data_IF_983263624493
#
_entry.id   IF_983263624493
#
_cell.length_a   1.000
_cell.length_b   1.000
_cell.length_c   1.000
_cell.angle_alpha   90.00
_cell.angle_beta   90.00
_cell.angle_gamma   90.00
#
_symmetry.space_group_name_H-M   'P 1'
#
loop_
_entity.id
_entity.type
_entity.pdbx_description
1 polymer ?
#
# COMPACT_ATOMS: atom_id res chain seq x y z
N UNK A 1 -16.29 -9.55 17.48
CA UNK A 1 -16.89 -8.01 17.57
C UNK A 1 -16.73 -7.13 16.17
N UNK A 2 -17.23 -6.80 15.24
CA UNK A 2 -17.57 -6.06 13.85
C UNK A 2 -16.95 -4.94 14.00
N UNK A 3 -16.34 -4.63 12.73
CA UNK A 3 -16.32 -3.26 12.07
C UNK A 3 -16.82 -2.17 13.14
N UNK A 4 -16.48 -0.89 13.42
CA UNK A 4 -17.51 0.16 13.54
C UNK A 4 -18.92 0.71 12.51
N UNK A 5 -19.87 0.79 12.82
CA UNK A 5 -21.23 0.35 11.93
C UNK A 5 -20.78 1.81 11.39
N UNK A 6 -20.03 2.96 11.28
CA UNK A 6 -20.33 3.75 11.00
C UNK A 6 -19.59 3.92 9.75
N UNK A 7 -18.37 3.30 9.87
CA UNK A 7 -17.09 3.13 8.70
C UNK A 7 -17.45 1.82 7.93
N UNK A 8 -18.18 1.09 8.00
CA UNK A 8 -18.37 0.18 6.86
C UNK A 8 -18.53 0.29 5.73
N UNK A 9 -20.22 1.55 5.60
CA UNK A 9 -20.28 1.85 4.45
C UNK A 9 -18.84 2.21 3.40
N UNK A 10 -17.81 3.23 4.08
CA UNK A 10 -16.83 3.90 3.32
C UNK A 10 -15.99 2.64 2.74
N UNK A 11 -15.71 1.77 3.61
CA UNK A 11 -14.91 0.36 3.20
C UNK A 11 -15.79 -0.34 2.42
N UNK A 12 -16.88 -0.75 2.06
CA UNK A 12 -17.35 -1.61 1.09
C UNK A 12 -17.65 -0.60 -0.05
N UNK A 13 -17.82 0.67 -0.45
CA UNK A 13 -17.23 1.25 -1.42
C UNK A 13 -16.12 1.73 -1.98
N UNK A 14 -15.06 1.48 -1.22
CA UNK A 14 -13.51 1.29 -1.56
C UNK A 14 -13.46 0.07 -2.01
N UNK A 15 -13.87 -1.14 -1.50
CA UNK A 15 -13.59 -2.43 -2.06
C UNK A 15 -14.41 -2.32 -3.87
N UNK A 16 -15.78 -2.24 -3.51
CA UNK A 16 -16.52 -1.84 -4.89
C UNK A 16 -15.66 -0.95 -5.31
N UNK A 17 -15.14 -0.14 -5.83
CA UNK A 17 -14.65 0.32 -6.23
C UNK A 17 -12.59 0.02 -6.96
N UNK A 18 -12.46 -0.59 -6.15
CA UNK A 18 -11.60 -1.09 -6.44
C UNK A 18 -11.61 -2.53 -6.96
N UNK A 19 -12.54 -3.61 -6.98
CA UNK A 19 -12.68 -4.25 -7.90
C UNK A 19 -13.35 -3.76 -8.95
N UNK A 20 -14.54 -2.48 -9.19
CA UNK A 20 -14.21 -2.01 -10.35
C UNK A 20 -13.09 -1.50 -11.02
N UNK A 21 -12.08 -1.16 -10.93
CA UNK A 21 -10.84 -0.17 -11.50
C UNK A 21 -10.21 -2.19 -12.06
N UNK A 22 -10.15 -3.02 -11.03
CA UNK A 22 -10.00 -4.43 -11.54
C UNK A 22 -10.89 -4.93 -13.11
N UNK A 23 -11.97 -4.85 -13.11
CA UNK A 23 -12.41 -4.96 -14.19
C UNK A 23 -12.33 -4.15 -15.19
N UNK A 24 -11.66 -3.16 -15.25
CA UNK A 24 -11.77 -1.58 -16.58
C UNK A 24 -10.12 -1.42 -16.33
N UNK A 25 -9.71 -2.84 -15.62
CA UNK A 25 -7.97 -2.42 -15.68
C UNK A 25 -7.68 -2.55 -17.38
N UNK A 26 -6.39 -1.67 -17.37
CA UNK A 26 -5.64 -1.75 -18.95
C UNK A 26 -4.37 -2.12 -18.96
N UNK A 27 -3.67 -2.82 -18.67
CA UNK A 27 -2.46 -2.31 -18.26
C UNK A 27 -1.67 -1.83 -19.58
N UNK A 28 -0.18 -1.16 -19.62
CA UNK A 28 0.66 -0.77 -20.38
C UNK A 28 1.28 -1.40 -21.30
N UNK A 29 0.93 -2.65 -21.09
CA UNK A 29 1.32 -3.50 -22.25
C UNK A 29 -0.02 -4.79 -22.27
N UNK A 30 -0.77 -4.75 -23.11
CA UNK A 30 -2.04 -5.62 -23.23
C UNK A 30 -1.76 -6.93 -22.84
N UNK A 31 -0.76 -8.11 -23.05
CA UNK A 31 -0.49 -9.38 -22.81
C UNK A 31 -0.76 -9.44 -21.04
N UNK A 32 -0.42 -8.22 -20.34
CA UNK A 32 -0.36 -8.41 -18.86
C UNK A 32 -1.71 -7.98 -18.18
N UNK A 33 -2.59 -7.32 -19.25
CA UNK A 33 -4.10 -6.88 -18.50
C UNK A 33 -4.62 -8.02 -17.50
N UNK A 34 -4.63 -8.72 -18.36
CA UNK A 34 -5.41 -9.83 -17.29
C UNK A 34 -4.76 -10.65 -16.13
N UNK A 35 -3.82 -10.61 -16.17
CA UNK A 35 -2.31 -11.07 -14.91
C UNK A 35 -2.49 -9.77 -13.73
N UNK A 36 -2.69 -8.86 -14.21
CA UNK A 36 -2.78 -7.45 -13.24
C UNK A 36 -4.02 -7.36 -13.04
N UNK A 37 -5.12 -7.43 -13.75
CA UNK A 37 -6.33 -7.51 -13.52
C UNK A 37 -7.19 -8.67 -12.17
N UNK A 38 -6.26 -9.98 -12.71
CA UNK A 38 -6.14 -10.94 -11.38
C UNK A 38 -4.98 -10.15 -9.74
N UNK A 39 -4.28 -9.97 -10.14
CA UNK A 39 -3.40 -9.28 -8.69
C UNK A 39 -4.39 -8.48 -8.40
N UNK A 40 -4.67 -7.55 -8.76
CA UNK A 40 -5.63 -6.04 -8.32
C UNK A 40 -6.68 -7.07 -7.49
N UNK A 41 -7.70 -8.11 -8.03
CA UNK A 41 -8.37 -8.55 -7.20
C UNK A 41 -8.53 -9.37 -6.33
N UNK A 42 -7.19 -10.38 -6.55
CA UNK A 42 -6.88 -11.11 -5.64
C UNK A 42 -6.04 -10.77 -4.18
N UNK A 43 -5.45 -9.44 -4.58
CA UNK A 43 -4.83 -8.43 -3.38
C UNK A 43 -5.74 -8.30 -2.25
N UNK A 44 -6.84 -7.14 -3.31
CA UNK A 44 -7.79 -6.45 -2.58
C UNK A 44 -8.97 -7.71 -1.54
N UNK A 45 -9.30 -8.96 -2.32
CA UNK A 45 -9.82 -10.17 -1.36
C UNK A 45 -8.46 -10.31 0.14
N UNK A 46 -7.52 -10.21 -0.57
CA UNK A 46 -6.76 -10.99 0.28
C UNK A 46 -6.61 -9.99 2.11
N UNK A 47 -6.45 -8.26 1.26
CA UNK A 47 -5.99 -7.28 2.51
C UNK A 47 -7.17 -7.28 2.96
N UNK A 48 -8.85 -6.95 2.45
CA UNK A 48 -9.93 -7.02 3.40
C UNK A 48 -10.46 -8.12 3.79
N UNK A 49 -9.74 -9.51 3.57
CA UNK A 49 -10.00 -10.20 4.46
C UNK A 49 -9.12 -10.08 5.70
N UNK A 50 -7.81 -10.07 5.52
CA UNK A 50 -6.93 -10.27 6.90
C UNK A 50 -7.49 -9.11 7.57
N UNK A 51 -8.38 -7.63 7.32
CA UNK A 51 -8.50 -6.86 8.55
C UNK A 51 -10.32 -7.28 8.40
N UNK A 52 -10.65 -8.39 8.19
CA UNK A 52 -12.34 -8.56 8.61
C UNK A 52 -12.31 -7.87 9.78
N UNK A 53 -11.88 -8.36 10.93
CA UNK A 53 -11.69 -8.52 12.31
C UNK A 53 -11.19 -7.24 12.79
N UNK A 54 -10.91 -6.07 12.31
CA UNK A 54 -10.38 -4.76 12.55
C UNK A 54 -11.37 -4.04 13.22
N UNK A 55 -11.25 -3.68 14.70
CA UNK A 55 -12.34 -3.03 15.21
C UNK A 55 -11.75 -1.51 15.64
N UNK A 56 -10.54 -1.00 15.67
CA UNK A 56 -10.18 0.13 15.95
C UNK A 56 -10.45 1.32 14.98
N UNK A 57 -11.57 1.85 14.80
CA UNK A 57 -12.14 2.98 14.03
C UNK A 57 -10.76 4.05 13.52
N UNK A 58 -9.43 3.80 14.25
CA UNK A 58 -8.75 4.59 13.80
C UNK A 58 -8.20 4.15 13.04
N UNK A 59 -7.86 2.88 12.98
CA UNK A 59 -6.63 1.93 12.30
C UNK A 59 -7.78 1.30 10.43
N UNK A 60 -9.03 1.68 11.17
CA UNK A 60 -10.03 1.26 9.87
C UNK A 60 -9.58 2.54 8.97
N UNK A 61 -9.85 3.80 9.32
CA UNK A 61 -9.44 5.27 8.86
C UNK A 61 -8.15 5.67 7.91
N UNK A 62 -7.53 4.52 8.64
CA UNK A 62 -5.89 4.13 7.95
C UNK A 62 -6.31 3.57 7.08
N UNK A 63 -6.54 2.68 7.17
CA UNK A 63 -6.23 1.66 6.20
C UNK A 63 -7.59 2.13 4.67
N UNK A 64 -8.43 3.04 5.05
CA UNK A 64 -9.31 3.60 4.15
C UNK A 64 -8.46 4.54 3.37
N UNK A 65 -7.61 5.16 3.36
CA UNK A 65 -6.84 6.69 3.59
C UNK A 65 -5.74 5.62 2.60
N UNK A 66 -4.88 4.55 3.07
CA UNK A 66 -4.17 3.72 2.64
C UNK A 66 -4.81 3.42 1.15
N UNK A 67 -5.77 2.31 1.03
CA UNK A 67 -5.89 2.04 0.28
C UNK A 67 -6.97 2.87 -1.11
N UNK A 68 -7.32 3.94 -0.45
CA UNK A 68 -7.59 5.02 -1.36
C UNK A 68 -6.12 5.64 -2.66
N UNK A 69 -5.02 5.63 -1.27
CA UNK A 69 -3.88 6.21 -2.13
C UNK A 69 -3.34 5.38 -3.02
N UNK A 70 -3.18 3.97 -2.61
CA UNK A 70 -3.22 2.82 -3.51
C UNK A 70 -3.44 3.52 -5.11
N UNK A 71 -5.14 2.92 -4.67
CA UNK A 71 -5.99 2.93 -6.10
C UNK A 71 -5.31 4.32 -7.35
N UNK A 72 -5.31 5.41 -6.40
CA UNK A 72 -5.00 6.67 -7.01
C UNK A 72 -3.69 6.66 -8.30
N UNK A 73 -2.59 5.88 -6.95
CA UNK A 73 -1.15 5.95 -7.50
C UNK A 73 -0.77 4.65 -8.64
N UNK A 74 -2.00 3.72 -9.15
CA UNK A 74 -2.13 2.41 -9.19
C UNK A 74 -2.65 3.31 -10.53
N UNK A 75 -3.76 4.01 -10.56
CA UNK A 75 -4.11 4.78 -11.71
C UNK A 75 -3.61 5.41 -12.73
N UNK A 76 -2.42 6.57 -11.81
CA UNK A 76 -2.20 7.92 -12.16
C UNK A 76 -0.80 7.20 -12.75
N UNK A 77 0.08 6.15 -12.35
CA UNK A 77 1.20 5.09 -13.53
C UNK A 77 0.54 4.05 -14.07
N UNK A 78 -0.59 3.84 -14.22
CA UNK A 78 -0.67 2.02 -14.61
C UNK A 78 -0.07 1.07 -14.44
N UNK A 79 -0.11 0.97 -13.48
CA UNK A 79 0.81 0.16 -12.53
C UNK A 79 0.24 -0.15 -11.30
N UNK A 80 -0.18 -1.64 -11.11
CA UNK A 80 -0.89 -2.33 -10.22
C UNK A 80 0.06 -2.76 -9.21
N UNK A 81 1.05 -3.16 -9.40
CA UNK A 81 2.13 -3.45 -7.96
C UNK A 81 2.59 -2.49 -7.30
N UNK A 82 3.03 -3.15 -5.90
CA UNK A 82 3.56 -2.02 -4.98
C UNK A 82 5.26 -1.14 -6.17
N UNK A 83 5.41 0.33 -6.16
CA UNK A 83 6.65 0.05 -6.40
C UNK A 83 7.60 -0.08 -5.84
N UNK A 84 8.72 -0.91 -6.19
CA UNK A 84 9.88 -1.29 -5.63
C UNK A 84 10.72 0.33 -5.47
N UNK A 85 10.70 0.65 -3.76
CA UNK A 85 11.31 1.86 -3.26
C UNK A 85 12.69 1.89 -3.86
N UNK A 86 13.18 1.92 -4.56
CA UNK A 86 14.65 2.47 -4.84
C UNK A 86 15.19 3.67 -4.28
N UNK A 87 15.68 3.51 -3.15
CA UNK A 87 15.86 4.45 -2.43
C UNK A 87 17.26 4.18 -2.74
N UNK A 88 18.28 5.53 -3.37
CA UNK A 88 19.92 5.64 -4.11
C UNK A 88 20.81 5.45 -2.35
N UNK A 89 20.75 3.85 -2.61
CA UNK A 89 21.92 3.48 -1.51
C UNK A 89 22.63 3.98 -1.39
N UNK A 90 22.58 5.14 -0.79
CA UNK A 90 23.68 5.91 0.00
C UNK A 90 24.43 6.88 -1.56
N UNK A 91 23.32 8.14 -1.69
CA UNK A 91 24.06 9.19 -1.90
C UNK A 91 24.77 9.88 -1.52
N UNK A 92 25.38 9.60 -0.72
CA UNK A 92 26.14 10.33 0.44
C UNK A 92 28.26 9.49 0.33
N UNK A 93 28.77 10.17 -0.35
CA UNK A 93 30.18 9.81 -0.10
C UNK A 93 30.42 9.35 1.34
N UNK A 94 31.39 8.41 1.66
CA UNK A 94 31.92 7.76 3.19
C UNK A 94 32.47 8.70 4.04
N UNK A 95 32.62 9.90 3.89
CA UNK A 95 33.20 11.19 4.64
C UNK A 95 32.00 11.83 4.99
N UNK A 96 30.16 11.82 5.07
CA UNK A 96 29.73 12.51 5.69
C UNK A 96 28.58 11.32 5.92
N UNK A 97 29.21 10.37 6.12
CA UNK A 97 28.22 9.13 6.96
C UNK A 97 28.12 9.20 8.46
N UNK A 98 28.94 9.61 8.97
CA UNK A 98 29.13 9.64 10.61
C UNK A 98 28.22 10.80 11.07
N UNK A 99 27.68 12.15 10.43
CA UNK A 99 27.03 13.14 10.80
C UNK A 99 25.55 13.10 10.23
N UNK A 100 25.44 12.04 9.71
CA UNK A 100 23.87 11.68 9.20
C UNK A 100 22.53 10.96 9.92
N UNK A 101 22.89 11.43 11.12
CA UNK A 101 22.52 10.50 12.32
C UNK A 101 20.98 10.40 12.60
N UNK A 102 20.58 9.19 13.52
CA UNK A 102 19.14 8.88 13.39
C UNK A 102 17.74 9.63 12.64
N UNK A 103 18.06 10.85 13.25
CA UNK A 103 16.97 11.89 13.04
C UNK A 103 16.62 12.00 11.28
N UNK A 104 17.78 11.62 10.49
CA UNK A 104 17.22 11.88 9.16
C UNK A 104 16.28 10.64 8.82
N UNK A 105 16.78 9.35 9.19
CA UNK A 105 16.21 8.29 8.54
C UNK A 105 14.63 7.97 9.14
N UNK A 106 14.78 9.16 10.52
CA UNK A 106 13.30 9.02 10.95
C UNK A 106 12.70 10.11 10.40
N UNK A 107 13.34 11.09 9.86
CA UNK A 107 12.18 12.10 8.55
C UNK A 107 11.96 11.40 7.42
N UNK A 108 12.75 10.15 7.17
CA UNK A 108 12.50 9.43 5.79
C UNK A 108 11.48 8.54 5.75
N UNK A 109 11.42 7.66 7.23
CA UNK A 109 10.31 6.86 7.22
C UNK A 109 8.98 7.57 8.00
N UNK A 110 9.20 8.75 8.22
CA UNK A 110 7.66 9.91 8.16
C UNK A 110 7.29 10.16 6.88
N UNK A 111 8.44 10.47 5.75
CA UNK A 111 8.27 11.05 4.78
C UNK A 111 7.59 9.84 3.77
N UNK A 112 7.37 8.73 4.54
CA UNK A 112 7.31 7.36 3.42
C UNK A 112 5.70 7.52 3.22
N UNK A 113 5.00 7.55 1.66
CA UNK A 113 3.94 7.24 1.78
C UNK A 113 2.86 6.25 2.51
N UNK A 114 1.79 6.34 3.08
CA UNK A 114 1.25 5.47 4.39
C UNK A 114 1.87 3.91 3.80
N UNK A 115 1.38 3.76 2.89
CA UNK A 115 1.48 1.94 1.90
C UNK A 115 2.77 1.78 1.87
N UNK A 116 3.77 2.62 2.23
CA UNK A 116 5.15 1.55 2.55
C UNK A 116 5.18 1.59 3.80
N UNK A 117 4.36 1.87 4.56
CA UNK A 117 4.87 1.27 5.98
C UNK A 117 4.32 -0.10 6.28
N UNK A 118 3.14 -0.46 5.64
CA UNK A 118 2.41 -1.67 5.64
C UNK A 118 2.94 -2.61 4.96
N UNK A 119 3.38 -2.16 3.60
CA UNK A 119 4.38 -3.08 2.87
C UNK A 119 5.85 -3.77 3.54
N UNK A 120 6.09 -3.24 4.15
CA UNK A 120 7.58 -3.37 5.90
C UNK A 120 7.11 -4.06 6.58
N UNK A 121 5.72 -4.56 7.39
CA UNK A 121 5.47 -4.67 7.93
C UNK A 121 4.91 -6.20 7.58
N UNK A 122 4.56 -6.64 6.15
CA UNK A 122 3.79 -7.91 5.49
C UNK A 122 5.65 -8.58 5.04
N UNK A 123 6.27 -8.09 4.64
CA UNK A 123 7.67 -8.58 4.58
C UNK A 123 8.38 -9.09 6.26
N UNK A 124 7.91 -9.91 6.63
CA UNK A 124 8.32 -10.54 8.08
C UNK A 124 9.60 -10.75 7.37
N UNK A 125 11.25 -9.89 7.12
CA UNK A 125 12.01 -10.85 7.21
C UNK A 125 12.71 -11.32 8.68
N UNK A 126 12.74 -12.88 8.21
CA UNK A 126 12.90 -13.44 9.65
C UNK A 126 14.35 -12.52 10.07
N UNK A 127 14.67 -11.93 11.35
CA UNK A 127 15.62 -11.80 12.29
C UNK A 127 16.01 -12.93 12.92
N UNK A 128 16.77 -14.09 12.88
CA UNK A 128 17.89 -14.78 13.42
C UNK A 128 18.51 -13.93 14.24
#
# INVERSE_FOLDING_TARGET
MTASPALRPQVLALYKRILTCAKTWQAKNPIHTEEERMYIRDEARRLFSANRNLADENKIRLCIQEGEARLEIARHYQMPYPRPVHFPPKSITRTQQRLWGSANLRRQSRSRPIYIKTLDQDSGAKSS
#
